data_IF_543515753961
#
_entry.id   IF_543515753961
#
_cell.length_a   1.000
_cell.length_b   1.000
_cell.length_c   1.000
_cell.angle_alpha   90.00
_cell.angle_beta   90.00
_cell.angle_gamma   90.00
#
_symmetry.space_group_name_H-M   'P 1'
#
loop_
_entity.id
_entity.type
_entity.pdbx_description
1 polymer ?
#
# COMPACT_ATOMS: atom_id res chain seq x y z
N UNK A 1 2.34 17.32 -25.79
CA UNK A 1 3.00 17.08 -24.20
C UNK A 1 3.40 15.50 -24.53
N UNK A 2 4.57 14.71 -24.27
CA UNK A 2 5.09 13.66 -24.73
C UNK A 2 5.00 13.06 -23.25
N UNK A 3 4.76 11.20 -23.77
CA UNK A 3 4.88 10.52 -22.53
C UNK A 3 5.39 10.01 -21.47
N UNK A 4 6.34 11.08 -21.34
CA UNK A 4 7.27 11.17 -20.47
C UNK A 4 6.54 12.14 -19.18
N UNK A 5 6.39 13.23 -19.87
CA UNK A 5 5.07 14.55 -19.16
C UNK A 5 4.42 13.54 -18.03
N UNK A 6 3.55 12.71 -19.04
CA UNK A 6 2.42 11.95 -18.26
C UNK A 6 3.30 11.00 -17.16
N UNK A 7 4.17 10.71 -17.68
CA UNK A 7 4.83 9.35 -16.64
C UNK A 7 5.27 10.12 -15.43
N UNK A 8 5.69 11.81 -15.36
CA UNK A 8 6.72 11.99 -14.34
C UNK A 8 5.39 13.29 -13.81
N UNK A 9 4.26 13.27 -14.45
CA UNK A 9 3.24 13.72 -13.66
C UNK A 9 2.18 12.73 -12.56
N UNK A 10 1.96 11.48 -13.00
CA UNK A 10 1.65 10.39 -12.29
C UNK A 10 2.84 10.04 -11.55
N UNK A 11 3.90 10.21 -11.56
CA UNK A 11 4.84 9.36 -10.47
C UNK A 11 5.25 7.97 -11.11
N UNK A 12 5.30 7.71 -12.31
CA UNK A 12 4.72 6.30 -12.39
C UNK A 12 5.64 5.09 -11.86
N UNK A 13 6.80 5.51 -11.88
CA UNK A 13 7.20 3.48 -10.85
C UNK A 13 6.77 4.19 -9.27
N UNK A 14 6.59 5.08 -8.19
CA UNK A 14 5.88 5.22 -7.24
C UNK A 14 4.66 3.91 -7.00
N UNK A 15 3.97 4.11 -8.34
CA UNK A 15 2.88 3.21 -8.11
C UNK A 15 3.04 1.55 -7.93
N UNK A 16 4.07 1.45 -8.11
CA UNK A 16 4.87 -0.10 -7.69
C UNK A 16 4.63 -0.64 -6.39
N UNK A 17 4.88 0.29 -5.56
CA UNK A 17 4.70 -0.07 -3.87
C UNK A 17 2.49 -0.30 -3.93
N UNK A 18 1.98 0.16 -4.78
CA UNK A 18 0.83 -0.01 -4.68
C UNK A 18 0.31 -1.32 -4.36
N UNK A 19 -0.02 -2.12 -5.37
CA UNK A 19 -0.67 -3.76 -5.70
C UNK A 19 0.03 -4.27 -4.51
N UNK A 20 1.25 -4.02 -3.08
CA UNK A 20 1.49 -4.93 -2.67
C UNK A 20 0.02 -5.32 -1.31
N UNK A 21 -0.53 -3.76 -1.14
CA UNK A 21 -1.68 -3.67 -0.07
C UNK A 21 -2.25 -4.55 -0.68
N UNK A 22 -2.94 -4.28 -1.76
CA UNK A 22 -4.30 -4.80 -1.98
C UNK A 22 -3.74 -6.59 -1.94
N UNK A 23 -2.51 -7.17 -2.54
CA UNK A 23 -2.17 -8.54 -2.24
C UNK A 23 -2.15 -9.11 -0.55
N UNK A 24 -1.45 -8.41 0.05
CA UNK A 24 -1.91 -8.58 1.68
C UNK A 24 -2.82 -8.75 2.11
N UNK A 25 -4.26 -8.16 1.86
CA UNK A 25 -4.99 -8.07 2.18
C UNK A 25 -6.12 -9.21 1.48
N UNK A 26 -6.21 -9.41 0.11
CA UNK A 26 -6.45 -10.83 -0.07
C UNK A 26 -5.71 -12.31 -0.20
N UNK A 27 -4.41 -12.25 0.76
CA UNK A 27 -3.60 -12.85 0.92
C UNK A 27 -4.51 -13.36 2.50
N UNK A 28 -4.30 -12.36 3.38
CA UNK A 28 -5.47 -12.40 4.52
C UNK A 28 -6.29 -12.92 4.45
N UNK A 29 -7.22 -12.57 3.42
CA UNK A 29 -8.69 -12.96 3.23
C UNK A 29 -8.65 -14.15 2.97
N UNK A 30 -7.78 -14.69 2.13
CA UNK A 30 -7.86 -16.04 1.50
C UNK A 30 -8.47 -15.88 0.18
N UNK A 31 -8.04 -14.96 -0.85
CA UNK A 31 -8.86 -14.86 -1.69
C UNK A 31 -7.64 -15.18 -2.97
N UNK A 32 -8.02 -15.87 -4.03
CA UNK A 32 -6.98 -16.24 -5.03
C UNK A 32 -6.46 -14.66 -5.50
N UNK A 33 -5.20 -15.41 -5.75
CA UNK A 33 -4.42 -14.02 -6.78
C UNK A 33 -4.96 -14.04 -8.03
N UNK A 34 -5.88 -14.45 -8.23
CA UNK A 34 -6.70 -14.38 -9.70
C UNK A 34 -6.78 -13.31 -11.00
N UNK A 35 -7.81 -13.34 -12.14
CA UNK A 35 -7.98 -12.03 -12.72
C UNK A 35 -8.86 -11.25 -12.07
N UNK A 36 -9.16 -11.50 -11.00
CA UNK A 36 -10.39 -10.16 -10.28
C UNK A 36 -9.53 -9.37 -9.56
N UNK A 37 -8.74 -10.04 -8.66
CA UNK A 37 -7.68 -9.31 -7.79
C UNK A 37 -6.52 -8.56 -8.44
N UNK A 38 -5.80 -9.30 -9.90
CA UNK A 38 -5.11 -8.10 -10.70
C UNK A 38 -6.01 -7.07 -11.13
N UNK A 39 -7.68 -7.73 -11.49
CA UNK A 39 -8.22 -6.20 -11.65
C UNK A 39 -8.41 -4.79 -10.41
N UNK A 40 -8.55 -5.74 -9.32
CA UNK A 40 -8.30 -4.70 -7.88
C UNK A 40 -7.02 -3.89 -7.94
N UNK A 41 -6.14 -4.76 -8.27
CA UNK A 41 -4.60 -3.94 -8.04
C UNK A 41 -4.27 -2.85 -9.38
N UNK A 42 -5.01 -3.17 -10.46
CA UNK A 42 -5.42 -2.16 -11.22
C UNK A 42 -6.24 -1.01 -10.92
N UNK A 43 -7.02 -0.76 -10.23
CA UNK A 43 -8.08 -0.15 -9.69
C UNK A 43 -7.23 0.73 -8.92
N UNK A 44 -6.65 0.31 -8.07
CA UNK A 44 -5.73 0.81 -6.77
C UNK A 44 -4.65 1.62 -7.05
N UNK A 45 -3.64 1.06 -8.72
CA UNK A 45 -2.88 1.74 -9.07
C UNK A 45 -3.75 3.13 -10.21
N UNK A 46 -4.61 2.52 -10.40
CA UNK A 46 -5.41 3.91 -11.03
C UNK A 46 -5.64 5.47 -9.95
N UNK A 47 -6.73 4.65 -8.86
CA UNK A 47 -6.52 5.94 -7.61
C UNK A 47 -5.12 6.33 -7.03
N UNK A 48 -4.24 5.75 -7.13
CA UNK A 48 -2.73 6.20 -7.01
C UNK A 48 -2.33 7.04 -7.75
N UNK A 49 -2.12 6.38 -9.11
CA UNK A 49 -2.27 7.86 -10.14
C UNK A 49 -3.12 8.84 -10.29
N UNK A 50 -4.19 8.60 -9.89
CA UNK A 50 -4.99 9.56 -9.70
C UNK A 50 -4.87 10.80 -8.84
N UNK A 51 -4.35 10.75 -7.65
CA UNK A 51 -4.04 11.15 -6.90
C UNK A 51 -2.53 12.07 -6.98
N UNK A 52 -1.68 11.32 -7.48
CA UNK A 52 -0.56 12.09 -7.76
C UNK A 52 -0.71 13.26 -8.76
N UNK A 53 -1.56 12.89 -10.03
CA UNK A 53 -2.22 13.84 -11.40
C UNK A 53 -3.10 15.27 -10.41
N UNK A 54 -3.97 15.04 -9.35
CA UNK A 54 -4.66 15.65 -8.95
C UNK A 54 -3.56 16.64 -7.50
N UNK A 55 -2.59 16.16 -6.89
CA UNK A 55 -1.76 16.63 -6.21
C UNK A 55 -1.00 17.93 -6.91
N UNK A 56 -0.73 17.33 -8.34
CA UNK A 56 0.29 18.35 -9.09
C UNK A 56 -1.06 19.27 -9.26
N UNK A 57 -2.18 19.19 -9.73
CA UNK A 57 -3.62 20.21 -10.13
C UNK A 57 -3.17 21.11 -9.21
N UNK A 58 -3.32 20.58 -7.53
CA UNK A 58 -3.78 21.43 -6.30
C UNK A 58 -2.65 22.29 -6.04
N UNK A 59 -1.32 21.77 -6.07
CA UNK A 59 0.03 22.50 -5.74
C UNK A 59 0.46 23.07 -6.95
N UNK A 60 0.25 23.54 -7.89
CA UNK A 60 0.67 24.23 -9.52
C UNK A 60 1.08 25.54 -8.99
N UNK A 61 0.34 26.45 -8.03
CA UNK A 61 0.68 27.84 -7.49
C UNK A 61 1.52 27.70 -6.55
N UNK A 62 1.95 26.58 -5.24
CA UNK A 62 3.57 26.55 -4.54
C UNK A 62 4.27 26.47 -5.66
N UNK A 63 4.06 25.08 -6.35
CA UNK A 63 4.99 24.34 -7.48
C UNK A 63 6.07 25.17 -8.30
N UNK A 64 4.87 26.51 -8.38
CA UNK A 64 5.87 27.45 -9.29
C UNK A 64 6.60 28.13 -8.98
N UNK A 65 6.77 28.58 -7.36
CA UNK A 65 8.05 29.01 -6.31
C UNK A 65 8.84 27.65 -6.34
N UNK A 66 8.53 26.64 -5.52
CA UNK A 66 9.16 26.04 -5.05
C UNK A 66 9.74 25.05 -6.10
N UNK A 67 8.95 24.71 -6.87
CA UNK A 67 9.25 23.36 -7.51
C UNK A 67 9.07 23.86 -9.28
N UNK A 68 9.56 24.87 -9.86
CA UNK A 68 9.17 25.26 -11.47
C UNK A 68 9.20 24.01 -12.30
N UNK A 69 10.22 23.41 -11.94
CA UNK A 69 10.38 22.62 -13.27
C UNK A 69 9.51 20.96 -13.47
N UNK A 70 8.45 21.12 -12.08
CA UNK A 70 7.41 19.98 -12.41
C UNK A 70 6.53 20.17 -13.43
N UNK A 71 5.46 19.30 -13.99
CA UNK A 71 5.20 19.40 -15.35
C UNK A 71 4.21 20.14 -15.63
N UNK A 72 2.99 20.75 -14.14
CA UNK A 72 2.06 21.81 -14.10
C UNK A 72 2.93 23.10 -14.16
N UNK A 73 3.62 23.39 -13.24
CA UNK A 73 4.28 25.00 -13.56
C UNK A 73 4.93 24.77 -14.59
N UNK A 74 5.80 24.03 -14.86
CA UNK A 74 7.11 24.03 -15.90
C UNK A 74 5.87 24.62 -17.51
N UNK A 75 4.32 24.61 -17.42
CA UNK A 75 4.08 24.54 -18.78
C UNK A 75 3.67 23.79 -19.38
N UNK A 76 4.36 22.10 -19.54
CA UNK A 76 4.44 20.99 -19.98
C UNK A 76 3.38 20.32 -20.12
N UNK A 77 2.73 20.59 -19.02
CA UNK A 77 1.44 20.03 -18.74
C UNK A 77 0.43 20.50 -18.49
N UNK A 78 -0.70 21.16 -19.23
CA UNK A 78 -1.84 22.25 -18.89
C UNK A 78 -2.76 21.77 -17.35
N UNK A 79 -2.47 22.76 -16.82
CA UNK A 79 -3.35 22.36 -15.31
C UNK A 79 -4.62 21.91 -15.82
N UNK A 80 -5.42 22.01 -16.59
CA UNK A 80 -6.75 21.58 -16.83
C UNK A 80 -6.31 19.87 -17.53
N UNK A 81 -5.47 19.70 -18.20
CA UNK A 81 -5.11 17.75 -18.65
C UNK A 81 -4.47 17.17 -17.05
N UNK A 82 -3.78 18.07 -15.88
CA UNK A 82 -3.70 17.10 -14.70
C UNK A 82 -4.77 17.04 -14.00
N UNK A 83 -6.16 18.02 -14.38
CA UNK A 83 -7.32 17.70 -13.43
C UNK A 83 -8.02 16.29 -14.28
N UNK A 84 -7.89 16.73 -15.50
CA UNK A 84 -8.93 15.35 -16.78
C UNK A 84 -8.02 13.59 -16.53
N UNK A 85 -6.42 13.83 -16.57
CA UNK A 85 -6.05 12.97 -16.48
C UNK A 85 -6.78 12.35 -14.55
N UNK A 86 -6.97 13.33 -13.54
CA UNK A 86 -7.34 12.79 -12.45
C UNK A 86 -8.56 12.24 -12.26
N UNK A 87 -9.34 12.78 -12.82
CA UNK A 87 -10.64 12.21 -12.90
C UNK A 87 -10.78 11.04 -14.19
N UNK A 88 -10.39 10.96 -14.91
CA UNK A 88 -10.22 9.87 -15.94
C UNK A 88 -9.72 8.62 -15.03
N UNK A 89 -8.49 8.78 -14.10
CA UNK A 89 -8.13 7.73 -13.59
C UNK A 89 -9.02 7.18 -12.39
N UNK A 90 -9.83 8.38 -12.13
CA UNK A 90 -10.48 7.88 -10.70
C UNK A 90 -11.86 6.92 -11.05
N UNK A 91 -12.16 7.69 -12.50
CA UNK A 91 -13.19 6.54 -13.10
C UNK A 91 -12.66 5.25 -13.76
N UNK A 92 -11.74 5.48 -14.20
CA UNK A 92 -10.97 3.97 -14.77
C UNK A 92 -10.91 2.65 -13.38
N UNK A 93 -10.20 3.60 -12.40
CA UNK A 93 -10.11 2.87 -10.78
C UNK A 93 -11.36 1.99 -10.36
N UNK A 94 -12.81 3.43 -10.50
CA UNK A 94 -13.97 3.23 -10.12
C UNK A 94 -14.42 1.71 -10.62
N UNK A 95 -14.25 2.32 -11.92
CA UNK A 95 -14.80 1.14 -13.26
C UNK A 95 -14.10 -0.49 -13.34
N UNK A 96 -12.67 -0.87 -12.85
CA UNK A 96 -11.91 -1.77 -12.61
C UNK A 96 -12.43 -2.53 -11.49
N UNK A 97 -12.89 -1.82 -10.32
CA UNK A 97 -13.37 -2.08 -9.07
C UNK A 97 -14.62 -2.64 -9.29
N UNK A 98 -15.22 -2.22 -9.77
CA UNK A 98 -16.93 -2.62 -10.28
C UNK A 98 -16.86 -3.81 -11.09
N UNK A 99 -15.71 -3.90 -12.55
CA UNK A 99 -15.78 -5.32 -13.53
C UNK A 99 -14.58 -6.11 -12.89
N UNK A 100 -13.90 -5.51 -11.39
CA UNK A 100 -13.11 -7.09 -11.08
C UNK A 100 -14.24 -7.52 -9.61
N UNK A 101 -15.01 -6.82 -9.33
CA UNK A 101 -15.86 -7.02 -7.95
C UNK A 101 -16.50 -6.61 -7.35
N UNK A 102 -17.54 -6.30 -8.59
CA UNK A 102 -18.32 -5.38 -8.60
C UNK A 102 -19.07 -4.61 -7.20
N UNK A 103 -20.21 -4.46 -7.05
CA UNK A 103 -20.47 -3.59 -5.77
C UNK A 103 -19.93 -3.47 -4.29
N UNK A 104 -19.43 -4.75 -4.24
CA UNK A 104 -18.56 -4.98 -3.08
C UNK A 104 -17.04 -4.06 -2.94
N UNK A 105 -16.69 -4.19 -4.07
CA UNK A 105 -15.19 -3.41 -4.46
C UNK A 105 -15.52 -2.29 -4.80
N UNK A 106 -16.74 -1.68 -5.10
CA UNK A 106 -16.94 -0.23 -5.60
C UNK A 106 -17.04 0.51 -4.30
N UNK A 107 -17.97 -0.55 -3.01
CA UNK A 107 -18.16 0.21 -1.64
C UNK A 107 -16.70 0.46 -0.97
N UNK A 108 -15.57 -0.26 -1.50
CA UNK A 108 -14.54 0.21 -0.89
C UNK A 108 -13.54 1.35 -2.12
N UNK A 109 -13.65 1.05 -3.06
CA UNK A 109 -13.24 2.48 -3.86
C UNK A 109 -13.44 3.39 -4.23
N UNK A 110 -15.20 3.63 -3.97
CA UNK A 110 -15.36 5.30 -3.26
C UNK A 110 -14.84 5.68 -2.59
N UNK A 111 -14.79 5.31 -1.14
CA UNK A 111 -14.49 5.91 0.07
C UNK A 111 -12.96 6.36 -0.33
N UNK A 112 -12.07 5.65 -0.90
CA UNK A 112 -10.33 5.50 -1.03
C UNK A 112 -10.46 6.84 -1.97
N UNK A 113 -11.17 6.71 -3.37
CA UNK A 113 -11.32 8.02 -4.29
C UNK A 113 -11.70 9.48 -3.29
N UNK A 114 -12.68 8.96 -2.55
CA UNK A 114 -13.19 10.04 -1.94
C UNK A 114 -11.95 10.89 -0.90
N UNK A 115 -11.59 9.64 -0.19
CA UNK A 115 -9.79 10.55 0.51
C UNK A 115 -8.92 10.86 -0.19
N UNK A 116 -8.36 10.37 -1.36
CA UNK A 116 -7.69 10.99 -2.34
C UNK A 116 -7.87 12.06 -2.44
N UNK A 117 -9.24 12.87 -3.38
CA UNK A 117 -9.32 14.05 -3.37
C UNK A 117 -9.11 14.89 -2.43
N UNK A 118 -10.32 14.39 -0.72
CA UNK A 118 -10.05 15.56 0.23
C UNK A 118 -9.00 15.78 0.88
N UNK A 119 -7.47 14.79 0.44
CA UNK A 119 -6.52 14.88 0.93
C UNK A 119 -5.75 15.61 0.19
N UNK A 120 -5.50 15.82 -1.46
CA UNK A 120 -4.80 16.58 -2.25
C UNK A 120 -5.76 17.78 -2.32
N UNK A 121 -7.17 18.15 -2.31
CA UNK A 121 -7.57 19.36 -2.32
C UNK A 121 -7.82 20.18 -0.96
N UNK A 122 -7.68 19.79 0.26
CA UNK A 122 -7.96 20.27 1.88
C UNK A 122 -7.03 19.42 2.93
N UNK A 123 -6.95 18.37 2.86
CA UNK A 123 -6.59 17.81 4.28
C UNK A 123 -4.97 17.74 4.41
N UNK A 124 -4.15 17.81 3.43
CA UNK A 124 -2.60 17.54 3.10
C UNK A 124 -1.85 18.87 4.43
N UNK A 125 -2.51 19.80 4.24
CA UNK A 125 -1.53 20.92 4.75
C UNK A 125 -2.37 20.70 6.36
N UNK A 126 -3.43 20.06 6.75
CA UNK A 126 -3.89 20.15 8.23
C UNK A 126 -3.60 18.83 8.89
N UNK A 127 -3.41 19.13 10.75
CA UNK A 127 -3.35 17.76 11.23
C UNK A 127 -4.04 16.49 10.91
N UNK A 128 -5.31 16.20 10.31
CA UNK A 128 -5.93 15.08 9.81
C UNK A 128 -5.57 14.36 8.37
N UNK A 129 -4.73 15.54 7.96
CA UNK A 129 -4.37 14.71 6.47
C UNK A 129 -3.28 13.87 6.48
N UNK A 130 -2.64 13.48 7.85
CA UNK A 130 -1.96 12.09 7.82
C UNK A 130 -2.95 10.93 8.13
N UNK A 131 -3.99 11.07 8.53
CA UNK A 131 -5.14 10.32 9.02
C UNK A 131 -5.68 9.81 7.92
N UNK A 132 -5.87 10.79 6.79
CA UNK A 132 -6.50 10.66 5.53
C UNK A 132 -5.93 10.01 4.48
N UNK A 133 -4.01 10.03 4.82
CA UNK A 133 -3.26 8.96 3.89
C UNK A 133 -3.30 7.78 4.92
N UNK A 134 -2.96 7.24 5.87
CA UNK A 134 -3.21 6.26 6.52
C UNK A 134 -4.45 5.59 6.11
N UNK A 135 -5.76 6.30 6.17
CA UNK A 135 -7.21 5.83 5.79
C UNK A 135 -7.03 4.99 4.39
N UNK A 136 -6.42 5.72 3.69
CA UNK A 136 -6.32 5.51 2.16
C UNK A 136 -5.52 4.03 1.73
N UNK A 137 -4.58 4.18 2.50
CA UNK A 137 -3.77 2.77 2.38
C UNK A 137 -4.70 1.43 3.54
N UNK A 138 -5.07 2.14 4.45
CA UNK A 138 -5.77 0.70 4.95
C UNK A 138 -7.06 0.63 4.06
N UNK A 139 -7.74 1.10 3.61
CA UNK A 139 -8.79 0.86 2.26
C UNK A 139 -8.19 0.05 1.13
N UNK A 140 -6.94 0.22 1.14
CA UNK A 140 -6.26 -0.37 -0.43
C UNK A 140 -6.02 -1.82 0.25
N UNK A 141 -5.86 -2.15 1.52
CA UNK A 141 -5.43 -3.60 1.76
C UNK A 141 -7.04 -4.17 1.92
N UNK A 142 -7.58 -3.48 2.67
CA UNK A 142 -9.45 -3.85 2.70
C UNK A 142 -9.77 -4.27 1.10
N UNK A 143 -10.00 -3.24 0.21
CA UNK A 143 -10.26 -3.61 -1.54
C UNK A 143 -9.64 -5.50 -2.09
N UNK A 144 -8.17 -5.06 -1.37
CA UNK A 144 -8.36 -6.80 -1.57
C UNK A 144 -8.92 -7.91 -0.98
N UNK A 145 -9.19 -7.56 0.41
CA UNK A 145 -10.31 -8.69 1.13
C UNK A 145 -11.38 -8.87 0.73
N UNK A 146 -12.10 -7.66 0.27
CA UNK A 146 -12.99 -7.92 -0.85
C UNK A 146 -12.84 -8.52 -2.18
N UNK A 147 -12.04 -8.08 -2.56
CA UNK A 147 -11.81 -8.91 -3.82
C UNK A 147 -12.76 -10.17 -4.06
N UNK A 148 -13.43 -10.41 -4.97
CA UNK A 148 -14.41 -11.72 -5.32
C UNK A 148 -14.02 -12.63 -5.23
N UNK A 149 -14.09 -13.54 -4.36
CA UNK A 149 -13.85 -15.07 -4.58
C UNK A 149 -15.01 -16.08 -5.46
N UNK A 150 -14.68 -16.42 -6.37
CA UNK A 150 -15.51 -17.03 -7.16
C UNK A 150 -15.49 -18.56 -6.22
N UNK A 151 -16.67 -19.12 -5.76
CA UNK A 151 -16.83 -20.33 -5.28
C UNK A 151 -17.70 -20.08 -4.15
N UNK A 152 -18.44 -21.46 -4.04
CA UNK A 152 -19.81 -21.85 -3.09
C UNK A 152 -18.41 -22.05 -1.64
N UNK A 153 -18.05 -21.72 -0.69
CA UNK A 153 -17.12 -21.77 0.49
C UNK A 153 -16.57 -20.31 0.58
N UNK A 154 -16.59 -19.36 -0.49
CA UNK A 154 -15.84 -17.98 0.00
C UNK A 154 -16.48 -17.22 1.40
N UNK A 155 -15.35 -17.06 2.59
CA UNK A 155 -15.76 -16.34 3.29
C UNK A 155 -16.52 -15.57 2.96
N UNK A 156 -17.49 -14.89 4.10
CA UNK A 156 -18.33 -13.95 3.97
C UNK A 156 -17.55 -12.27 4.06
N UNK A 157 -18.05 -11.40 4.07
CA UNK A 157 -16.94 -10.44 4.01
C UNK A 157 -16.25 -10.02 5.18
N UNK A 158 -17.21 -10.54 6.25
CA UNK A 158 -17.22 -10.05 7.83
C UNK A 158 -15.95 -10.68 7.66
N UNK A 159 -15.98 -11.62 7.81
CA UNK A 159 -15.07 -12.89 8.29
C UNK A 159 -13.61 -12.35 7.38
N UNK A 160 -13.38 -12.04 6.05
CA UNK A 160 -12.61 -11.52 5.22
C UNK A 160 -11.85 -10.30 5.63
N UNK A 161 -13.00 -9.33 6.02
CA UNK A 161 -12.43 -8.24 6.79
C UNK A 161 -11.69 -8.23 7.98
N UNK A 162 -11.96 -9.01 8.81
CA UNK A 162 -11.87 -9.17 9.89
C UNK A 162 -10.43 -9.82 9.84
N UNK A 163 -10.28 -10.82 9.02
CA UNK A 163 -8.34 -11.59 8.84
C UNK A 163 -8.05 -10.38 8.33
N UNK A 164 -8.45 -9.23 7.22
CA UNK A 164 -7.57 -8.27 7.10
C UNK A 164 -7.18 -7.05 7.82
N UNK A 165 -7.90 -7.04 9.22
CA UNK A 165 -7.71 -5.80 10.45
C UNK A 165 -6.59 -5.65 10.42
N UNK A 166 -5.61 -7.17 11.06
CA UNK A 166 -4.39 -7.05 11.16
C UNK A 166 -3.46 -6.36 10.30
N UNK A 167 -3.63 -7.07 8.65
CA UNK A 167 -2.80 -6.61 7.82
C UNK A 167 -2.83 -4.82 7.33
N UNK A 168 -4.56 -4.60 7.47
CA UNK A 168 -4.90 -3.32 7.08
C UNK A 168 -4.53 -2.14 8.53
N UNK A 169 -4.20 -2.60 9.68
CA UNK A 169 -3.83 -1.26 10.87
C UNK A 169 -2.37 -1.90 10.90
N UNK A 170 -1.68 -2.48 10.59
CA UNK A 170 -0.49 -2.25 10.36
C UNK A 170 -0.03 -1.29 9.09
N UNK A 171 -0.40 -1.65 8.08
CA UNK A 171 -0.02 -0.58 7.41
C UNK A 171 -0.72 0.94 7.38
N UNK A 172 -1.54 0.75 7.95
CA UNK A 172 -2.27 2.27 8.35
C UNK A 172 -1.17 2.95 9.45
N UNK A 173 -0.94 1.74 10.54
CA UNK A 173 -0.42 2.52 11.29
C UNK A 173 1.70 3.18 10.89
N UNK A 174 1.94 2.07 10.43
CA UNK A 174 3.58 2.72 9.28
C UNK A 174 3.23 3.76 8.61
N UNK A 175 2.04 4.08 8.10
CA UNK A 175 1.90 4.99 6.95
C UNK A 175 1.60 6.51 7.99
N UNK A 176 1.07 6.41 9.11
CA UNK A 176 0.69 7.27 10.29
C UNK A 176 1.56 7.24 10.45
N UNK A 177 3.39 6.75 10.81
CA UNK A 177 4.44 7.45 10.84
C UNK A 177 5.07 7.97 10.11
N UNK A 178 5.15 7.12 9.34
CA UNK A 178 5.52 8.36 7.96
C UNK A 178 4.95 9.96 7.80
N UNK A 179 3.45 9.88 7.87
CA UNK A 179 3.04 11.33 7.85
C UNK A 179 3.90 12.01 9.28
N UNK A 180 3.69 11.41 10.64
CA UNK A 180 4.28 12.12 11.25
C UNK A 180 5.74 12.85 11.18
N UNK A 181 6.97 11.84 10.65
CA UNK A 181 7.54 12.20 10.05
C UNK A 181 8.06 13.66 9.61
N UNK A 182 7.06 13.26 8.42
CA UNK A 182 7.40 14.33 6.50
C UNK A 182 6.69 15.35 7.32
N UNK A 183 6.32 15.74 8.33
CA UNK A 183 6.37 17.02 8.90
C UNK A 183 7.45 18.09 9.50
N UNK A 184 8.96 16.94 9.51
CA UNK A 184 9.40 17.54 10.12
C UNK A 184 10.71 17.29 9.02
N UNK A 185 10.43 17.55 7.84
CA UNK A 185 11.99 17.50 7.01
C UNK A 185 12.56 18.57 6.96
N UNK A 186 11.78 19.80 6.92
CA UNK A 186 12.82 21.04 6.70
C UNK A 186 13.54 21.51 7.83
N UNK A 187 13.01 21.31 9.29
CA UNK A 187 13.48 22.03 9.87
C UNK A 187 14.41 21.10 10.88
N UNK A 188 13.67 19.81 10.49
CA UNK A 188 14.13 18.65 11.86
C UNK A 188 13.03 18.48 12.69
N UNK A 189 13.39 17.20 14.37
CA UNK A 189 12.19 17.02 14.59
C UNK A 189 12.38 17.35 16.51
N UNK A 190 12.04 17.55 16.96
CA UNK A 190 11.62 17.11 18.62
C UNK A 190 12.29 15.40 18.66
N UNK A 191 13.27 15.29 19.52
CA UNK A 191 14.10 13.78 19.47
C UNK A 191 12.62 12.45 19.68
N UNK A 192 11.73 13.33 20.59
CA UNK A 192 10.35 12.46 20.68
C UNK A 192 9.76 11.86 19.48
N UNK A 193 9.91 12.56 18.40
CA UNK A 193 9.05 12.16 17.44
C UNK A 193 9.46 10.62 16.75
N UNK A 194 11.01 10.76 16.27
CA UNK A 194 11.71 9.79 15.86
C UNK A 194 11.35 8.75 16.61
N UNK A 195 11.74 8.91 17.87
CA UNK A 195 11.85 7.68 18.44
C UNK A 195 10.35 7.41 19.33
N UNK A 196 9.31 8.01 18.99
CA UNK A 196 8.03 7.31 18.79
C UNK A 196 7.76 6.53 17.85
N UNK A 197 8.10 7.07 16.63
CA UNK A 197 8.10 6.58 15.51
C UNK A 197 8.53 5.16 15.39
N UNK A 198 9.94 5.29 15.45
CA UNK A 198 10.75 3.78 15.81
C UNK A 198 10.28 3.15 17.13
N UNK A 199 9.63 3.52 18.03
CA UNK A 199 8.89 2.39 18.54
C UNK A 199 7.77 2.02 18.42
N UNK A 200 6.60 2.50 17.56
CA UNK A 200 5.81 2.44 16.73
C UNK A 200 6.15 1.32 15.49
N UNK A 201 7.17 1.59 14.81
CA UNK A 201 7.94 1.15 13.55
C UNK A 201 8.03 -0.61 14.42
N UNK A 202 9.03 -0.37 15.15
CA UNK A 202 8.92 -2.02 16.23
C UNK A 202 8.53 -2.63 16.57
N UNK A 203 7.29 -2.46 17.38
CA UNK A 203 5.73 -2.72 17.29
C UNK A 203 5.37 -3.33 16.04
N UNK A 204 5.21 -3.06 14.75
CA UNK A 204 4.91 -3.09 13.92
C UNK A 204 5.48 -4.50 12.92
N UNK A 205 6.52 -4.30 13.96
CA UNK A 205 7.79 -5.47 13.21
C UNK A 205 7.28 -6.42 13.73
N UNK A 206 7.23 -6.58 15.13
CA UNK A 206 7.23 -7.56 16.08
C UNK A 206 5.73 -8.16 15.82
N UNK A 207 5.03 -7.16 15.74
CA UNK A 207 3.22 -7.81 15.57
C UNK A 207 3.05 -8.27 14.14
N UNK A 208 3.78 -8.09 12.65
CA UNK A 208 3.74 -8.71 12.02
C UNK A 208 4.71 -9.98 12.02
N UNK A 209 5.40 -10.82 13.02
CA UNK A 209 6.00 -11.48 13.20
C UNK A 209 4.83 -12.38 13.79
N UNK A 210 4.47 -12.01 14.87
CA UNK A 210 3.57 -12.69 15.86
C UNK A 210 2.59 -13.62 15.15
N UNK A 211 2.63 -14.82 15.44
CA UNK A 211 1.68 -15.85 14.54
C UNK A 211 0.15 -15.78 15.53
N UNK A 212 -0.72 -15.82 14.24
CA UNK A 212 -1.97 -15.83 14.42
C UNK A 212 -2.53 -17.00 14.78
N UNK A 213 -3.00 -17.63 16.06
CA UNK A 213 -3.83 -19.08 16.04
C UNK A 213 -5.24 -18.79 15.05
N UNK A 214 -5.14 -18.95 13.78
CA UNK A 214 -6.47 -19.69 13.07
C UNK A 214 -7.12 -20.19 14.17
N UNK A 215 -8.70 -19.77 14.64
CA UNK A 215 -9.61 -20.53 15.47
C UNK A 215 -10.33 -20.84 14.69
N UNK A 216 -10.24 -22.03 13.85
CA UNK A 216 -11.02 -23.09 13.38
C UNK A 216 -12.06 -22.75 13.76
N UNK A 217 -13.08 -22.82 12.91
CA UNK A 217 -14.42 -22.56 13.20
C UNK A 217 -14.70 -23.78 13.00
N UNK A 218 -15.26 -24.99 14.00
CA UNK A 218 -15.89 -26.05 13.39
C UNK A 218 -16.99 -25.70 12.26
N UNK A 219 -16.93 -26.53 11.18
CA UNK A 219 -18.50 -26.72 10.28
C UNK A 219 -19.51 -27.15 10.78
N UNK A 220 -20.17 -26.18 11.09
CA UNK A 220 -21.97 -26.32 11.89
C UNK A 220 -22.35 -27.07 10.82
N UNK A 221 -22.35 -28.70 10.86
CA UNK A 221 -23.88 -29.52 10.53
C UNK A 221 -24.24 -29.58 8.96
N UNK A 222 -23.62 -30.27 7.98
CA UNK A 222 -23.86 -30.29 6.81
C UNK A 222 -22.74 -30.90 5.65
N UNK A 223 -23.26 -31.96 5.30
CA UNK A 223 -22.76 -33.53 5.05
C UNK A 223 -21.84 -33.05 3.97
N UNK A 224 -20.74 -33.80 4.07
CA UNK A 224 -19.40 -33.82 3.12
C UNK A 224 -19.57 -34.49 2.22
N UNK A 225 -19.74 -32.96 1.11
CA UNK A 225 -19.10 -33.24 -0.15
C UNK A 225 -17.82 -32.29 -0.58
N UNK A 226 -16.91 -33.61 -0.37
CA UNK A 226 -15.42 -32.87 -0.42
C UNK A 226 -15.16 -32.71 -1.69
N UNK A 227 -15.25 -31.03 -2.02
CA UNK A 227 -14.93 -30.59 -3.44
C UNK A 227 -13.63 -29.81 -2.29
N UNK A 228 -12.17 -30.45 -2.46
CA UNK A 228 -11.04 -30.09 -2.56
C UNK A 228 -11.17 -28.49 -3.83
N UNK A 229 -11.09 -27.25 -3.48
CA UNK A 229 -10.40 -26.58 -4.76
C UNK A 229 -9.44 -26.94 -5.41
N UNK A 230 -9.66 -27.43 -6.78
CA UNK A 230 -8.72 -27.77 -7.75
C UNK A 230 -7.18 -27.04 -8.21
N UNK A 231 -6.43 -27.71 -7.45
CA UNK A 231 -5.33 -26.41 -7.61
C UNK A 231 -5.10 -26.18 -9.09
N UNK A 232 -4.31 -25.08 -9.38
CA UNK A 232 -4.12 -24.25 -10.46
C UNK A 232 -3.67 -25.74 -11.25
N UNK A 233 -4.09 -25.78 -12.75
CA UNK A 233 -3.19 -26.49 -13.60
C UNK A 233 -2.28 -25.68 -13.85
N UNK A 234 -0.74 -26.34 -13.92
CA UNK A 234 0.04 -25.79 -14.04
C UNK A 234 1.91 -25.67 -12.99
N UNK A 235 1.16 -26.04 -11.78
CA UNK A 235 2.14 -25.98 -10.75
C UNK A 235 2.45 -26.72 -9.87
N UNK A 236 2.51 -27.93 -9.78
CA UNK A 236 2.86 -29.06 -8.71
C UNK A 236 2.38 -28.77 -7.70
N UNK A 237 1.45 -28.85 -6.69
CA UNK A 237 1.45 -28.39 -5.35
C UNK A 237 1.98 -29.25 -4.40
N UNK A 238 2.97 -28.59 -3.96
CA UNK A 238 3.37 -28.86 -2.63
C UNK A 238 3.14 -27.53 -1.53
N UNK A 239 2.25 -28.29 -0.89
CA UNK A 239 1.71 -26.95 0.41
C UNK A 239 3.11 -26.35 0.90
N UNK A 240 3.25 -24.89 0.74
CA UNK A 240 4.56 -24.32 0.80
C UNK A 240 4.98 -25.02 2.96
N UNK A 241 5.95 -25.22 3.25
CA UNK A 241 6.32 -25.76 4.21
C UNK A 241 5.82 -24.57 5.23
N UNK A 242 5.56 -24.94 6.58
CA UNK A 242 5.41 -23.98 7.76
C UNK A 242 6.71 -22.89 8.27
N UNK A 243 7.86 -23.60 7.68
CA UNK A 243 9.49 -23.01 7.99
C UNK A 243 9.27 -22.11 6.90
N UNK A 244 9.12 -21.85 5.55
CA UNK A 244 9.16 -20.93 4.43
C UNK A 244 8.57 -19.79 4.97
N UNK A 245 7.26 -20.40 5.68
CA UNK A 245 6.39 -18.67 5.22
C UNK A 245 6.98 -18.28 7.11
N UNK A 246 7.34 -18.96 8.01
CA UNK A 246 7.82 -17.93 8.90
C UNK A 246 9.10 -17.53 8.87
N UNK A 247 10.32 -18.23 7.96
CA UNK A 247 11.04 -17.83 7.55
C UNK A 247 10.74 -16.40 6.40
N UNK A 248 10.19 -16.05 5.65
CA UNK A 248 9.70 -15.41 4.85
C UNK A 248 9.53 -13.73 5.89
N UNK A 249 7.86 -14.56 6.93
CA UNK A 249 7.57 -13.10 7.94
C UNK A 249 8.76 -12.36 8.51
N UNK A 250 9.95 -13.21 9.35
CA UNK A 250 10.88 -12.85 9.44
C UNK A 250 11.73 -12.22 9.03
N UNK A 251 12.13 -12.63 7.63
CA UNK A 251 12.65 -11.83 6.79
C UNK A 251 12.50 -10.57 6.57
N UNK A 252 11.20 -10.36 6.23
CA UNK A 252 10.65 -9.27 5.72
C UNK A 252 10.32 -8.41 6.85
N UNK A 253 10.02 -8.88 7.83
CA UNK A 253 9.84 -7.98 9.21
C UNK A 253 11.36 -7.14 9.86
N UNK A 254 12.26 -8.21 9.39
CA UNK A 254 13.59 -7.81 10.04
C UNK A 254 14.30 -6.82 8.43
N UNK A 255 13.74 -7.09 7.21
CA UNK A 255 14.47 -6.50 6.37
C UNK A 255 13.62 -4.90 6.63
N UNK A 256 12.40 -4.69 7.49
CA UNK A 256 11.78 -3.29 7.76
C UNK A 256 12.31 -2.67 8.12
N UNK A 257 13.01 -3.49 9.84
CA UNK A 257 13.64 -2.53 10.66
C UNK A 257 14.62 -2.37 10.05
N UNK A 258 15.66 -3.20 9.49
CA UNK A 258 16.91 -3.08 9.48
C UNK A 258 16.86 -1.64 8.36
N UNK A 259 15.43 -1.49 7.95
CA UNK A 259 16.10 -0.42 6.96
C UNK A 259 15.30 0.91 7.04
N UNK A 260 13.94 0.78 7.86
CA UNK A 260 13.35 1.82 8.84
C UNK A 260 13.37 2.29 10.16
N UNK A 261 13.82 1.44 10.06
CA UNK A 261 14.05 1.43 11.96
C UNK A 261 15.28 2.01 12.14
N UNK A 262 16.72 1.53 11.11
CA UNK A 262 18.01 1.90 11.23
C UNK A 262 18.06 3.70 11.13
N UNK A 263 17.08 4.11 9.56
CA UNK A 263 16.76 5.51 9.57
C UNK A 263 16.22 6.38 10.79
N UNK A 264 15.15 5.76 11.31
CA UNK A 264 14.97 6.52 12.73
C UNK A 264 15.92 6.50 13.88
N UNK A 265 16.60 5.42 13.88
CA UNK A 265 17.72 5.59 15.36
C UNK A 265 18.41 6.59 14.90
N UNK A 266 19.24 6.75 13.60
CA UNK A 266 20.14 7.73 13.00
C UNK A 266 19.00 9.20 13.40
N UNK A 267 17.79 9.16 12.84
CA UNK A 267 17.07 10.51 13.26
C UNK A 267 17.05 10.72 15.01
N UNK A 268 16.72 9.78 15.53
CA UNK A 268 16.75 10.05 17.42
C UNK A 268 18.13 10.51 18.01
N UNK A 269 19.15 9.85 17.35
CA UNK A 269 20.34 9.97 17.36
C UNK A 269 20.94 11.60 17.08
N UNK A 270 20.77 11.94 15.90
CA UNK A 270 20.85 13.57 15.57
C UNK A 270 19.30 14.08 14.59
N UNK A 271 18.18 14.63 15.33
CA UNK A 271 17.22 14.46 14.98
C UNK A 271 17.00 15.82 13.69
N UNK A 272 18.09 16.24 12.71
CA UNK A 272 18.31 16.96 11.78
C UNK A 272 16.78 16.59 10.80
N UNK A 273 16.89 17.96 9.76
CA UNK A 273 15.75 17.74 8.41
C UNK A 273 16.47 16.55 7.55
N UNK A 274 17.81 16.50 7.07
CA UNK A 274 18.41 15.56 6.61
C UNK A 274 17.96 14.40 6.90
N UNK A 275 18.17 13.92 8.58
CA UNK A 275 18.05 12.47 9.30
C UNK A 275 16.69 12.07 8.98
N UNK A 276 15.66 13.12 9.13
CA UNK A 276 14.43 12.94 8.67
C UNK A 276 13.71 12.69 7.75
N UNK A 277 14.30 13.36 6.10
CA UNK A 277 14.15 13.40 5.41
C UNK A 277 14.91 11.68 4.36
N UNK A 278 15.66 11.68 4.98
CA UNK A 278 16.06 10.42 4.95
C UNK A 278 15.42 8.96 5.77
N UNK A 279 14.93 9.27 6.79
CA UNK A 279 13.88 8.48 7.42
C UNK A 279 12.49 7.66 6.67
N UNK A 280 12.04 9.13 6.03
CA UNK A 280 10.66 9.25 5.09
C UNK A 280 10.89 8.84 3.75
N UNK A 281 11.93 9.00 3.56
CA UNK A 281 12.69 8.03 2.46
C UNK A 281 12.69 6.23 2.57
N UNK A 282 13.46 6.30 3.21
CA UNK A 282 13.36 5.17 3.82
C UNK A 282 12.34 4.01 4.40
N UNK A 283 11.42 4.74 5.17
CA UNK A 283 9.97 4.49 5.30
C UNK A 283 9.03 4.06 4.44
N UNK A 284 8.98 5.20 3.37
CA UNK A 284 8.59 4.82 1.98
C UNK A 284 9.10 3.41 1.21
N UNK A 285 9.97 3.30 1.26
CA UNK A 285 10.22 2.37 0.85
C UNK A 285 10.17 0.99 1.86
N UNK A 286 10.24 0.72 2.79
CA UNK A 286 10.15 0.07 3.96
C UNK A 286 8.84 -0.65 3.97
N UNK A 287 7.57 0.49 3.13
CA UNK A 287 6.50 -0.64 3.14
C UNK A 287 6.52 -1.95 2.40
N UNK A 288 7.16 -2.36 1.16
CA UNK A 288 7.10 -3.12 0.39
C UNK A 288 8.10 -4.62 1.03
N UNK A 289 8.54 -4.67 2.35
CA UNK A 289 9.09 -5.83 2.77
C UNK A 289 7.93 -6.11 3.83
N UNK A 290 7.51 -4.79 4.46
CA UNK A 290 6.11 -5.19 5.21
C UNK A 290 5.39 -6.15 4.57
N UNK A 291 4.83 -5.12 3.16
CA UNK A 291 4.06 -5.78 2.06
C UNK A 291 4.05 -7.07 2.59
N UNK A 292 5.53 -7.68 1.96
CA UNK A 292 5.97 -9.28 1.52
C UNK A 292 5.40 -9.67 3.18
N UNK A 293 5.90 -9.51 4.25
CA UNK A 293 5.60 -10.58 5.05
C UNK A 293 4.55 -10.46 5.63
N UNK A 294 3.42 -9.12 5.53
CA UNK A 294 2.18 -9.62 5.56
C UNK A 294 1.18 -10.30 4.61
N UNK A 295 2.08 -10.59 3.35
CA UNK A 295 1.79 -11.25 2.68
C UNK A 295 1.39 -13.03 2.79
N UNK A 296 2.89 -13.19 2.84
CA UNK A 296 3.51 -14.90 3.65
C UNK A 296 2.91 -15.02 4.76
N UNK A 297 2.94 -14.28 5.73
CA UNK A 297 1.82 -14.20 7.06
C UNK A 297 0.42 -14.94 6.80
N UNK A 298 -0.32 -14.30 5.72
CA UNK A 298 -1.65 -14.39 5.05
C UNK A 298 -1.67 -15.78 4.45
N UNK A 299 -0.69 -16.66 4.13
CA UNK A 299 -0.40 -18.02 3.51
C UNK A 299 -0.17 -17.98 2.31
N UNK A 300 0.79 -16.64 1.98
CA UNK A 300 0.66 -16.82 0.19
C UNK A 300 2.80 -16.79 0.14
N UNK A 301 3.08 -17.37 0.82
CA UNK A 301 5.31 -17.24 0.71
C UNK A 301 5.53 -16.87 -0.62
N UNK A 302 4.77 -17.79 -1.81
CA UNK A 302 5.83 -17.80 -2.96
C UNK A 302 5.36 -16.76 -4.18
N UNK A 303 4.10 -15.73 -3.52
CA UNK A 303 3.83 -14.44 -3.69
C UNK A 303 4.92 -13.28 -2.70
N UNK A 304 4.80 -13.39 -1.69
CA UNK A 304 5.71 -12.64 -0.82
C UNK A 304 7.44 -12.63 -1.09
N UNK A 305 8.08 -14.09 -1.65
CA UNK A 305 8.85 -14.33 -2.75
C UNK A 305 9.40 -13.10 -3.80
N UNK A 306 8.30 -13.26 -4.56
CA UNK A 306 7.94 -12.79 -5.55
C UNK A 306 8.19 -11.12 -5.17
N UNK A 307 7.31 -10.76 -4.32
CA UNK A 307 7.60 -9.19 -3.98
C UNK A 307 8.74 -8.90 -3.48
N UNK A 308 9.50 -9.70 -2.55
CA UNK A 308 10.61 -9.53 -2.03
C UNK A 308 11.46 -9.29 -3.06
N UNK A 309 11.42 -10.21 -4.36
CA UNK A 309 12.48 -9.95 -5.45
C UNK A 309 12.13 -8.77 -6.33
N UNK A 310 10.93 -8.23 -6.59
CA UNK A 310 10.43 -6.95 -7.11
C UNK A 310 11.12 -5.71 -6.62
N UNK A 311 10.97 -5.65 -5.32
CA UNK A 311 11.48 -4.95 -4.11
C UNK A 311 12.81 -4.04 -4.24
N UNK A 312 14.31 -4.36 -5.01
CA UNK A 312 15.71 -4.06 -5.12
C UNK A 312 15.14 -3.13 -7.13
N UNK A 313 14.45 -3.88 -7.79
CA UNK A 313 13.99 -3.53 -9.06
C UNK A 313 13.40 -1.83 -8.94
N UNK A 314 12.31 -2.25 -8.38
CA UNK A 314 11.70 -0.83 -7.73
C UNK A 314 12.45 0.25 -6.96
N UNK A 315 13.09 0.05 -6.47
CA UNK A 315 14.18 0.67 -5.43
C UNK A 315 15.32 1.37 -6.43
N UNK A 316 15.57 0.26 -7.63
CA UNK A 316 16.71 1.18 -8.64
C UNK A 316 15.48 2.37 -9.61
N UNK A 317 14.25 1.50 -9.85
CA UNK A 317 13.48 2.44 -10.73
C UNK A 317 13.08 3.93 -10.31
N UNK A 318 13.04 3.53 -9.00
CA UNK A 318 12.34 5.24 -8.06
C UNK A 318 13.39 6.28 -7.71
N UNK A 319 14.89 5.79 -8.08
CA UNK A 319 15.81 6.34 -8.13
C UNK A 319 16.02 7.61 -9.70
N UNK A 320 15.33 6.96 -10.42
CA UNK A 320 15.20 7.72 -11.84
C UNK A 320 14.29 8.56 -11.75
N UNK A 321 13.00 8.27 -11.13
CA UNK A 321 11.61 9.62 -11.28
C UNK A 321 11.59 9.46 -9.07
N UNK A 322 12.08 10.75 -8.91
CA UNK A 322 11.59 11.49 -7.70
C UNK A 322 10.34 10.42 -7.46
N UNK A 323 10.07 9.93 -6.28
CA UNK A 323 8.59 10.01 -5.73
C UNK A 323 8.18 11.42 -4.82
N UNK A 324 9.10 12.19 -4.47
CA UNK A 324 8.71 13.36 -4.16
C UNK A 324 9.36 14.57 -4.77
#
# INVERSE_FOLDING_TARGET
>A
MRLTDLALLVRAPAALSVPGDVIAGAAAAGRPLGVRTLGVMGSSVCLYWAGMALNDYADATVDSVERPDRPVPSGRVPRRTALAVAGSLTAAGIGLAAAAGGRRSVGVALPLAGLVWAYDLKLKSKPVGGVAMAGARVLDVLAGAVASGAGAGAASVGVALRRAAVPAGLVGVHTGTLMALSRHEVGGAPVRVPAATLAVSTVTAVATAIPVKRVAMAPRGGAAVRHSPAPLKGVAGTAPSKRLRVGLVAAGALAYLGTYGAAQVRAVQEPSGENVRRAVGAGILGLMPLQAALTARGGAPVVAAALGVVHPLARRLARRISPT
#
